data_IF_376748263513
#
_entry.id   IF_376748263513
#
_cell.length_a   1.000
_cell.length_b   1.000
_cell.length_c   1.000
_cell.angle_alpha   90.00
_cell.angle_beta   90.00
_cell.angle_gamma   90.00
#
_symmetry.space_group_name_H-M   'P 1'
#
loop_
_entity.id
_entity.type
_entity.pdbx_description
1 polymer ?
#
# COMPACT_ATOMS: atom_id res chain seq x y z
N UNK A 1 -13.77 -0.65 -8.53
CA UNK A 1 -12.38 -0.21 -8.27
C UNK A 1 -12.43 1.05 -7.47
N UNK A 2 -12.19 1.00 -6.07
CA UNK A 2 -11.62 2.08 -4.84
C UNK A 2 -9.84 2.33 -5.67
N UNK A 3 -10.22 4.02 -5.87
CA UNK A 3 -9.08 4.79 -5.77
C UNK A 3 -9.49 5.53 -5.29
N UNK A 4 -8.21 6.23 -4.59
CA UNK A 4 -8.55 7.20 -3.47
C UNK A 4 -8.95 8.57 -3.71
N UNK A 5 -8.06 8.93 -5.26
CA UNK A 5 -8.82 10.09 -5.42
C UNK A 5 -10.28 10.23 -6.17
N UNK A 6 -10.77 9.08 -6.63
CA UNK A 6 -11.93 9.03 -6.50
C UNK A 6 -12.77 8.86 -5.44
N UNK A 7 -12.79 8.01 -4.32
CA UNK A 7 -12.99 8.01 -3.60
C UNK A 7 -13.19 9.48 -2.66
N UNK A 8 -12.44 10.16 -2.77
CA UNK A 8 -12.34 11.88 -1.94
C UNK A 8 -13.23 12.70 -2.64
N UNK A 9 -13.92 12.47 -3.67
CA UNK A 9 -15.27 13.03 -4.41
C UNK A 9 -14.79 14.11 -6.01
N UNK A 10 -13.20 13.63 -5.77
CA UNK A 10 -12.58 14.63 -7.08
C UNK A 10 -13.21 13.68 -8.47
N UNK A 11 -13.84 14.51 -9.03
CA UNK A 11 -14.25 13.82 -10.60
C UNK A 11 -12.95 14.11 -11.53
N UNK A 12 -12.30 13.16 -11.57
CA UNK A 12 -10.70 13.49 -12.89
C UNK A 12 -11.55 12.38 -14.00
N UNK A 13 -11.43 13.12 -15.02
CA UNK A 13 -11.57 12.68 -16.39
C UNK A 13 -10.50 11.69 -16.54
N UNK A 14 -10.86 9.86 -16.03
CA UNK A 14 -9.75 9.25 -16.56
C UNK A 14 -10.09 8.08 -17.72
N UNK A 15 -9.10 7.73 -18.41
CA UNK A 15 -9.48 6.24 -19.02
C UNK A 15 -10.04 5.41 -18.25
N UNK A 16 -10.71 4.31 -18.23
CA UNK A 16 -11.10 3.45 -17.25
C UNK A 16 -9.85 2.48 -17.26
N UNK A 17 -8.94 2.40 -18.06
CA UNK A 17 -8.00 1.00 -18.24
C UNK A 17 -6.78 1.54 -17.85
N UNK A 18 -6.22 2.77 -17.36
CA UNK A 18 -5.34 3.53 -16.45
C UNK A 18 -5.30 2.90 -15.48
N UNK A 19 -6.23 3.01 -14.92
CA UNK A 19 -6.14 2.24 -13.05
C UNK A 19 -5.36 0.63 -12.40
N UNK A 20 -4.57 0.72 -11.85
CA UNK A 20 -3.63 -0.63 -12.03
C UNK A 20 -5.13 -1.03 -10.51
N UNK A 21 -4.99 -2.21 -10.65
CA UNK A 21 -5.72 -3.37 -9.88
C UNK A 21 -6.00 -3.07 -8.35
N UNK A 22 -6.72 -3.41 -7.55
CA UNK A 22 -6.45 -2.76 -6.02
C UNK A 22 -5.31 -3.55 -5.44
N UNK A 23 -5.04 -4.81 -5.60
CA UNK A 23 -3.78 -5.72 -5.58
C UNK A 23 -2.58 -4.49 -5.23
N UNK A 24 -2.51 -3.75 -6.52
CA UNK A 24 -1.07 -2.99 -6.63
C UNK A 24 -0.98 -1.67 -5.38
N UNK A 25 -2.90 -0.90 -5.12
CA UNK A 25 -2.66 -0.03 -4.63
C UNK A 25 -2.36 -0.50 -3.23
N UNK A 26 -2.71 -1.94 -2.61
CA UNK A 26 -2.67 -2.42 -1.31
C UNK A 26 -1.32 -3.08 -0.66
N UNK A 27 -0.41 -2.90 -2.28
CA UNK A 27 1.32 -3.24 -2.12
C UNK A 27 1.32 -4.79 -2.06
N UNK A 28 0.16 -5.87 -2.21
CA UNK A 28 0.59 -7.40 -2.40
C UNK A 28 1.42 -7.61 -3.35
N UNK A 29 1.64 -6.85 -4.35
CA UNK A 29 2.88 -7.15 -5.30
C UNK A 29 4.19 -6.84 -4.75
N UNK A 30 4.25 -5.83 -3.72
CA UNK A 30 5.90 -5.85 -2.60
C UNK A 30 5.98 -6.85 -1.77
N UNK A 31 5.04 -7.17 -0.93
CA UNK A 31 4.74 -8.13 -0.26
C UNK A 31 5.11 -9.73 -0.61
N UNK A 32 4.51 -10.09 -1.92
CA UNK A 32 4.80 -11.40 -2.43
C UNK A 32 6.54 -11.11 -2.67
N UNK A 33 7.22 -10.03 -3.69
CA UNK A 33 8.37 -9.86 -3.84
C UNK A 33 8.98 -10.04 -3.33
N UNK A 34 8.64 -9.09 -1.98
CA UNK A 34 9.60 -9.21 -0.38
C UNK A 34 9.86 -10.61 -0.13
N UNK A 35 8.78 -11.85 0.07
CA UNK A 35 8.58 -13.24 0.39
C UNK A 35 9.57 -13.85 -0.50
N UNK A 36 9.40 -13.42 -1.96
CA UNK A 36 10.23 -14.66 -3.14
C UNK A 36 12.14 -13.87 -2.63
N UNK A 37 12.45 -12.56 -2.30
CA UNK A 37 13.91 -12.06 -1.81
C UNK A 37 13.87 -12.65 -0.23
N UNK A 38 13.41 -12.61 0.66
CA UNK A 38 13.41 -13.19 2.09
C UNK A 38 14.30 -14.15 1.91
N UNK A 39 14.42 -14.86 1.03
CA UNK A 39 15.42 -16.46 0.87
C UNK A 39 17.05 -15.93 0.57
N UNK A 40 17.21 -14.83 0.31
CA UNK A 40 18.18 -14.02 -0.12
C UNK A 40 18.61 -13.06 1.19
N UNK A 41 18.85 -12.91 2.33
CA UNK A 41 19.00 -11.77 3.64
C UNK A 41 19.63 -10.71 3.18
N UNK A 42 20.77 -11.24 2.63
CA UNK A 42 21.45 -9.69 1.57
C UNK A 42 21.04 -8.92 0.80
N UNK A 43 20.61 -9.43 0.16
CA UNK A 43 19.50 -8.80 -1.18
C UNK A 43 18.16 -8.05 -0.72
N UNK A 44 17.81 -9.02 0.38
CA UNK A 44 16.47 -8.62 1.15
C UNK A 44 16.48 -7.26 1.78
N UNK A 45 17.84 -7.41 2.17
CA UNK A 45 18.14 -5.62 3.56
C UNK A 45 18.95 -4.74 2.50
N UNK A 46 19.74 -4.96 1.77
CA UNK A 46 19.85 -4.17 1.21
C UNK A 46 18.27 -3.56 -0.41
N UNK A 47 17.55 -4.08 -0.53
CA UNK A 47 16.24 -3.16 -1.01
C UNK A 47 15.45 -2.88 -0.11
N UNK A 48 15.12 -3.38 0.99
CA UNK A 48 14.20 -3.14 1.72
C UNK A 48 14.41 -2.34 3.40
N UNK A 49 16.19 -1.88 3.01
CA UNK A 49 16.68 -0.85 4.17
C UNK A 49 15.81 0.08 5.13
N UNK A 50 15.40 0.98 4.47
CA UNK A 50 14.50 1.93 4.66
C UNK A 50 12.77 1.18 5.13
N UNK A 51 12.40 0.46 4.55
CA UNK A 51 11.59 -0.20 5.60
C UNK A 51 11.58 -1.00 6.72
N UNK A 52 12.49 -1.77 6.86
CA UNK A 52 13.34 -2.48 7.85
C UNK A 52 13.81 -1.20 9.09
N UNK A 53 14.41 0.00 8.59
CA UNK A 53 14.96 0.86 9.95
C UNK A 53 13.06 1.95 10.08
N UNK A 54 12.62 1.81 9.32
CA UNK A 54 11.28 2.62 9.57
C UNK A 54 10.46 1.03 10.70
N UNK A 55 10.75 -0.35 11.06
CA UNK A 55 10.47 -0.73 11.69
C UNK A 55 8.89 -2.02 11.13
N UNK A 56 9.22 -1.88 9.80
CA UNK A 56 7.97 -2.15 9.02
C UNK A 56 8.73 -3.27 8.22
N UNK A 57 8.23 -4.55 8.37
CA UNK A 57 8.16 -5.42 7.12
C UNK A 57 7.84 -5.24 5.90
N UNK A 58 7.87 -5.32 4.96
CA UNK A 58 7.54 -5.33 3.51
C UNK A 58 6.45 -6.54 3.30
N UNK A 59 6.69 -7.48 3.91
CA UNK A 59 5.62 -8.22 4.03
C UNK A 59 4.05 -7.91 4.75
N UNK A 60 4.38 -6.97 5.26
CA UNK A 60 3.37 -6.43 6.34
C UNK A 60 2.66 -5.26 5.50
N UNK A 61 3.28 -4.86 4.94
CA UNK A 61 2.74 -3.70 3.94
C UNK A 61 1.19 -3.58 3.77
N UNK A 62 0.53 -5.06 3.19
CA UNK A 62 -0.75 -4.59 2.75
C UNK A 62 -1.46 -4.35 4.29
N UNK A 63 -1.35 -4.95 5.38
CA UNK A 63 -2.08 -4.88 7.00
C UNK A 63 -2.26 -3.52 7.19
N UNK A 64 -0.74 -2.83 6.93
CA UNK A 64 -0.05 -1.48 7.18
C UNK A 64 -0.87 -0.91 6.31
N UNK A 65 -1.33 -0.66 5.16
CA UNK A 65 -2.29 -0.08 3.89
C UNK A 65 -3.86 -0.09 5.15
N UNK A 66 -4.27 -0.63 5.15
CA UNK A 66 -6.09 -1.07 5.36
C UNK A 66 -5.91 -0.07 7.09
N UNK A 67 -4.49 -0.44 7.87
CA UNK A 67 -4.70 -0.01 9.30
C UNK A 67 -4.55 1.93 8.81
N UNK A 68 -3.72 2.21 8.21
CA UNK A 68 -3.63 3.81 7.93
C UNK A 68 -5.16 4.02 7.25
N UNK A 69 -5.53 3.41 6.68
CA UNK A 69 -6.62 3.54 5.13
C UNK A 69 -7.84 3.74 6.62
N UNK A 70 -8.31 2.83 7.67
CA UNK A 70 -9.35 2.73 8.40
C UNK A 70 -8.83 4.18 9.50
N UNK A 71 -7.57 4.39 9.67
CA UNK A 71 -7.31 5.49 10.94
C UNK A 71 -7.79 7.08 10.21
N UNK A 72 -7.84 7.09 8.62
CA UNK A 72 -7.98 8.05 8.03
C UNK A 72 -9.42 8.04 7.93
N UNK A 73 -9.94 7.45 7.04
CA UNK A 73 -11.43 7.21 7.01
C UNK A 73 -12.30 7.62 8.79
N UNK A 74 -11.59 6.93 10.02
CA UNK A 74 -12.32 6.93 11.33
C UNK A 74 -11.86 8.47 11.88
N UNK A 75 -10.96 9.44 11.25
CA UNK A 75 -10.48 10.79 11.67
C UNK A 75 -11.24 11.87 10.69
N UNK A 76 -11.53 11.75 10.04
CA UNK A 76 -12.40 12.15 9.07
C UNK A 76 -13.92 12.60 9.19
N UNK A 77 -14.51 10.50 9.75
CA UNK A 77 -15.94 10.50 10.15
C UNK A 77 -15.96 11.35 11.70
N UNK A 78 -15.15 11.73 12.35
CA UNK A 78 -15.04 12.23 13.90
C UNK A 78 -15.03 14.19 13.49
N UNK A 79 -14.50 14.43 12.29
CA UNK A 79 -14.38 15.69 12.27
C UNK A 79 -15.64 16.30 11.53
N UNK A 80 -16.81 15.11 11.11
CA UNK A 80 -18.22 15.77 10.62
C UNK A 80 -18.99 15.46 11.52
#
# INVERSE_FOLDING_TARGET
>A
PVWPYLDSGLHISHGENILPEEARIRGEHVAAYAAETSSNPEEYKRRYSRYLKAGLKPEDLPEHFEEVKARILESYSKEM
#
